data_IF_955858283980
#
_entry.id   IF_955858283980
#
_cell.length_a   1.000
_cell.length_b   1.000
_cell.length_c   1.000
_cell.angle_alpha   90.00
_cell.angle_beta   90.00
_cell.angle_gamma   90.00
#
_symmetry.space_group_name_H-M   'P 1'
#
loop_
_entity.id
_entity.type
_entity.pdbx_description
1 polymer ?
#
# COMPACT_ATOMS: atom_id res chain seq x y z
N UNK A 1 -5.54 -9.14 77.20
CA UNK A 1 -5.51 -9.78 75.68
C UNK A 1 -6.13 -8.70 74.78
N UNK A 2 -4.92 -8.15 74.05
CA UNK A 2 -5.68 -6.82 72.95
C UNK A 2 -4.68 -7.47 71.70
N UNK A 3 -5.92 -7.51 70.62
CA UNK A 3 -5.26 -7.92 69.10
C UNK A 3 -4.43 -6.88 68.34
N UNK A 4 -3.32 -7.35 67.98
CA UNK A 4 -2.20 -6.44 67.02
C UNK A 4 -3.02 -5.18 65.37
N UNK A 5 -2.61 -4.25 65.16
CA UNK A 5 -3.26 -3.58 64.05
C UNK A 5 -3.14 -4.05 63.06
N UNK A 6 -3.82 -3.98 62.00
CA UNK A 6 -3.97 -4.64 60.86
C UNK A 6 -2.65 -3.48 60.15
N UNK A 7 -1.69 -3.56 59.70
CA UNK A 7 -1.07 -2.79 58.49
C UNK A 7 -1.52 -3.25 57.42
N UNK A 8 -2.52 -2.14 56.61
CA UNK A 8 -2.81 -2.37 55.30
C UNK A 8 -1.38 -2.07 54.56
N UNK A 9 -0.66 -2.66 53.61
CA UNK A 9 0.48 -2.57 52.98
C UNK A 9 -0.44 -2.40 51.58
N UNK A 10 -1.11 -0.98 51.21
CA UNK A 10 -1.17 -0.75 49.84
C UNK A 10 0.23 -1.23 49.48
N UNK A 11 0.15 -1.77 48.21
CA UNK A 11 0.64 -1.70 47.00
C UNK A 11 1.10 -0.78 45.94
N UNK A 12 1.22 0.51 45.95
CA UNK A 12 1.12 1.68 45.25
C UNK A 12 2.53 1.10 44.08
N UNK A 13 1.61 0.47 42.83
CA UNK A 13 2.97 0.63 41.91
C UNK A 13 3.60 1.89 41.59
N UNK A 14 4.62 1.66 41.69
CA UNK A 14 5.84 2.80 41.10
C UNK A 14 6.32 2.92 40.16
N UNK A 15 5.48 4.44 39.53
CA UNK A 15 6.11 4.61 37.74
C UNK A 15 7.35 3.73 37.47
N UNK A 16 7.34 3.25 36.57
CA UNK A 16 8.89 2.56 36.44
C UNK A 16 9.42 3.41 35.82
N UNK A 17 10.91 3.44 35.89
CA UNK A 17 11.91 4.74 35.77
C UNK A 17 11.87 5.26 34.13
N UNK A 18 11.46 6.82 33.94
CA UNK A 18 11.01 7.59 32.37
C UNK A 18 12.58 6.80 31.83
N UNK A 19 12.28 6.71 30.33
CA UNK A 19 13.25 5.99 29.06
C UNK A 19 14.09 7.44 29.03
N UNK A 20 15.22 6.96 29.37
CA UNK A 20 16.23 8.48 28.59
C UNK A 20 16.02 8.78 27.28
N UNK A 21 16.99 9.78 26.94
CA UNK A 21 16.85 10.25 25.36
C UNK A 21 16.91 9.32 24.83
N UNK A 22 16.64 9.80 23.30
CA UNK A 22 16.98 8.72 22.11
C UNK A 22 18.87 9.49 21.29
N UNK A 23 19.34 8.57 21.42
CA UNK A 23 20.65 8.84 21.49
C UNK A 23 20.99 9.57 20.25
N UNK A 24 22.19 10.24 20.49
CA UNK A 24 22.78 11.63 19.30
C UNK A 24 23.34 10.92 17.86
N UNK A 25 23.42 9.72 17.98
CA UNK A 25 23.82 8.77 16.97
C UNK A 25 22.68 8.47 15.69
N UNK A 26 21.40 8.53 16.25
CA UNK A 26 20.29 8.25 16.08
C UNK A 26 19.65 9.35 14.68
N UNK A 27 19.82 9.46 13.37
CA UNK A 27 19.50 10.14 12.25
C UNK A 27 18.11 10.75 12.42
N UNK A 28 18.00 11.92 11.54
CA UNK A 28 16.20 12.20 11.43
C UNK A 28 15.34 11.63 11.64
N UNK A 29 15.24 10.23 10.17
CA UNK A 29 14.31 10.02 10.31
C UNK A 29 14.23 8.19 10.94
N UNK A 30 15.46 7.91 11.31
CA UNK A 30 15.44 7.23 12.91
C UNK A 30 14.63 7.94 13.91
N UNK A 31 15.32 8.72 14.19
CA UNK A 31 14.06 9.89 15.15
C UNK A 31 12.56 9.66 15.41
N UNK A 32 12.46 10.23 13.89
CA UNK A 32 11.07 10.56 13.89
C UNK A 32 10.32 9.30 13.72
N UNK A 33 10.50 8.13 13.56
CA UNK A 33 9.75 6.85 13.49
C UNK A 33 10.04 6.68 14.99
N UNK A 34 11.12 6.73 15.92
CA UNK A 34 11.23 6.07 16.96
C UNK A 34 10.62 6.96 18.07
N UNK A 35 10.49 8.51 17.64
CA UNK A 35 9.27 9.22 18.79
C UNK A 35 8.17 9.09 18.67
N UNK A 36 7.40 8.35 17.31
CA UNK A 36 6.12 7.86 17.41
C UNK A 36 6.19 6.62 18.31
N UNK A 37 6.50 5.62 17.77
CA UNK A 37 7.09 4.41 19.20
C UNK A 37 6.75 4.65 20.28
N UNK A 38 7.69 5.71 20.54
CA UNK A 38 7.64 6.11 22.33
C UNK A 38 6.24 6.99 22.60
N UNK A 39 6.39 7.84 22.01
CA UNK A 39 4.54 8.21 21.92
C UNK A 39 3.23 7.10 22.72
N UNK A 40 3.79 6.64 21.58
CA UNK A 40 2.44 5.31 21.55
C UNK A 40 3.05 4.38 22.59
N UNK A 41 4.07 4.05 23.48
CA UNK A 41 4.10 3.51 24.80
C UNK A 41 3.96 4.13 25.88
N UNK A 42 4.58 5.79 25.70
CA UNK A 42 3.91 6.73 27.23
C UNK A 42 1.77 6.56 27.12
N UNK A 43 1.48 6.95 25.55
CA UNK A 43 0.03 6.45 25.65
C UNK A 43 -1.22 5.54 26.12
N UNK A 44 -0.07 4.13 26.14
CA UNK A 44 -0.44 3.45 25.98
C UNK A 44 -0.35 2.54 27.98
N UNK A 45 0.13 2.90 28.63
CA UNK A 45 1.02 3.22 30.11
C UNK A 45 1.41 1.75 30.50
N UNK A 46 1.12 1.28 29.81
CA UNK A 46 2.10 0.13 30.10
C UNK A 46 3.57 0.32 30.17
N UNK A 47 4.21 -0.57 31.61
CA UNK A 47 5.76 -0.80 31.52
C UNK A 47 6.21 -1.48 30.88
N UNK A 48 7.44 -1.33 31.30
CA UNK A 48 8.47 -2.10 30.29
C UNK A 48 8.45 -3.53 30.66
N UNK A 49 7.98 -3.72 31.87
CA UNK A 49 7.57 -5.52 32.13
C UNK A 49 6.33 -5.69 31.95
N UNK A 50 5.33 -4.85 31.10
CA UNK A 50 4.23 -5.54 30.50
C UNK A 50 4.76 -5.70 29.00
N UNK A 51 5.54 -5.00 28.31
CA UNK A 51 6.33 -5.19 27.19
C UNK A 51 6.91 -6.65 27.05
N UNK A 52 7.87 -6.31 28.35
CA UNK A 52 8.54 -8.51 28.14
C UNK A 52 7.67 -9.57 28.79
N UNK A 53 6.79 -9.39 28.96
CA UNK A 53 5.31 -10.37 29.08
C UNK A 53 4.93 -10.44 27.66
N UNK A 54 4.74 -9.55 26.81
CA UNK A 54 3.67 -9.18 25.56
C UNK A 54 5.07 -9.78 24.66
N UNK A 55 6.14 -9.45 24.24
CA UNK A 55 7.18 -9.76 23.37
C UNK A 55 8.28 -10.72 23.41
N UNK A 56 8.36 -11.71 24.75
CA UNK A 56 9.24 -11.98 25.11
C UNK A 56 10.47 -11.60 24.98
N UNK A 57 11.31 -10.28 25.33
CA UNK A 57 12.30 -9.71 25.34
C UNK A 57 12.80 -9.09 27.01
N UNK A 58 13.96 -9.26 27.30
CA UNK A 58 14.46 -8.16 28.21
C UNK A 58 14.07 -6.91 28.49
N UNK A 59 13.48 -6.46 29.11
CA UNK A 59 13.94 -4.94 30.10
C UNK A 59 14.63 -4.22 29.32
N UNK A 60 15.61 -4.42 29.30
CA UNK A 60 17.31 -4.45 28.91
C UNK A 60 17.42 -3.42 27.28
N UNK A 61 16.80 -4.81 26.62
CA UNK A 61 16.62 -4.82 25.33
C UNK A 61 15.70 -3.97 24.66
N UNK A 62 14.36 -3.99 25.05
CA UNK A 62 13.27 -3.17 25.10
C UNK A 62 13.93 -1.40 24.93
N UNK A 63 14.40 -1.53 26.18
CA UNK A 63 14.79 -0.14 26.69
C UNK A 63 15.73 0.65 25.86
N UNK A 64 16.85 -0.04 25.27
CA UNK A 64 17.57 -0.13 24.31
C UNK A 64 17.54 0.31 23.06
N UNK A 65 16.27 -0.08 22.50
CA UNK A 65 15.66 0.24 21.17
C UNK A 65 14.79 1.10 21.01
N UNK A 66 14.02 1.18 22.44
CA UNK A 66 13.31 3.26 22.51
C UNK A 66 14.27 4.11 22.56
N UNK A 67 15.82 3.85 22.82
CA UNK A 67 16.61 4.77 23.28
C UNK A 67 17.70 4.94 21.84
N UNK A 68 17.43 4.26 20.83
CA UNK A 68 18.58 3.76 19.81
C UNK A 68 19.80 3.51 20.42
N UNK A 69 20.01 3.08 21.04
CA UNK A 69 21.07 3.30 22.27
C UNK A 69 22.41 1.73 21.36
N UNK A 70 22.04 1.15 20.61
CA UNK A 70 22.55 -0.16 19.95
C UNK A 70 22.41 -0.07 18.48
N UNK A 71 22.73 -1.37 17.85
CA UNK A 71 22.80 -1.42 16.43
C UNK A 71 21.00 -0.87 15.65
N UNK A 72 21.45 -0.44 14.72
CA UNK A 72 19.68 -0.48 13.96
C UNK A 72 19.09 -1.18 14.13
N UNK A 73 18.05 -1.57 14.19
CA UNK A 73 17.29 -2.69 14.61
C UNK A 73 16.47 -3.10 13.71
N UNK A 74 16.53 -4.80 13.77
CA UNK A 74 15.92 -5.45 12.99
C UNK A 74 14.04 -5.05 12.34
N UNK A 75 13.56 -4.91 11.21
CA UNK A 75 11.89 -4.98 10.99
C UNK A 75 11.49 -5.88 12.28
N UNK A 76 11.24 -7.17 12.68
CA UNK A 76 11.00 -8.53 13.08
C UNK A 76 10.68 -7.76 14.65
N UNK A 77 11.93 -7.51 15.35
CA UNK A 77 11.32 -6.99 16.93
C UNK A 77 10.48 -6.12 16.95
N UNK A 78 10.69 -4.88 15.69
CA UNK A 78 9.98 -3.54 15.84
C UNK A 78 8.48 -4.08 15.71
N UNK A 79 8.12 -4.75 14.80
CA UNK A 79 6.62 -5.37 14.39
C UNK A 79 6.08 -5.78 15.40
N UNK A 80 6.68 -6.44 15.92
CA UNK A 80 6.54 -7.36 17.76
C UNK A 80 6.02 -6.28 18.52
N UNK A 81 6.91 -5.39 18.79
CA UNK A 81 6.37 -4.01 19.88
C UNK A 81 5.22 -3.59 19.37
N UNK A 82 5.20 -3.62 18.25
CA UNK A 82 4.29 -2.51 17.95
C UNK A 82 2.93 -3.48 17.92
N UNK A 83 2.50 -4.56 17.50
CA UNK A 83 1.51 -5.39 17.99
C UNK A 83 1.46 -5.32 18.88
N UNK A 84 2.20 -5.39 20.05
CA UNK A 84 2.60 -5.25 21.51
C UNK A 84 1.54 -3.87 22.51
N UNK A 85 1.87 -3.14 21.64
CA UNK A 85 1.56 -2.17 21.63
C UNK A 85 0.14 -1.68 21.31
N UNK A 86 -0.59 -2.46 20.68
CA UNK A 86 -1.79 -2.73 19.73
C UNK A 86 -2.08 -1.72 19.22
N UNK A 87 -0.71 -1.41 18.08
CA UNK A 87 -0.53 -0.12 16.84
C UNK A 87 -1.63 -1.09 15.72
N UNK A 88 -2.83 -0.34 15.15
CA UNK A 88 -3.23 -0.81 13.71
C UNK A 88 -2.23 -1.66 12.77
N UNK A 89 -2.61 -2.28 11.85
CA UNK A 89 -1.78 -2.85 10.72
C UNK A 89 -1.62 -1.52 9.96
N UNK A 90 -2.06 -1.38 9.12
CA UNK A 90 -2.14 0.28 8.35
C UNK A 90 -0.74 0.97 9.22
N UNK A 91 -1.02 1.94 10.53
CA UNK A 91 -0.02 2.48 10.57
C UNK A 91 1.35 1.82 11.20
N UNK A 92 1.27 -0.06 11.25
CA UNK A 92 2.53 -0.35 11.51
C UNK A 92 3.36 -0.27 10.04
N UNK A 93 2.43 -0.46 8.72
CA UNK A 93 2.78 -0.27 7.52
C UNK A 93 3.37 1.16 7.07
N UNK A 94 2.51 2.04 7.50
CA UNK A 94 3.19 3.69 7.42
C UNK A 94 4.95 3.69 8.18
N UNK A 95 4.95 3.35 9.23
CA UNK A 95 6.01 3.04 10.19
C UNK A 95 7.43 2.10 9.43
N UNK A 96 7.12 1.12 8.96
CA UNK A 96 7.75 0.24 7.94
C UNK A 96 8.52 0.91 6.85
N UNK A 97 7.74 2.02 5.98
CA UNK A 97 8.45 2.87 5.55
C UNK A 97 9.45 4.06 6.03
N UNK A 98 9.47 4.53 6.95
CA UNK A 98 9.74 5.18 7.92
C UNK A 98 11.09 4.46 8.18
N UNK A 99 10.83 3.52 8.76
CA UNK A 99 11.89 2.10 8.99
C UNK A 99 13.03 1.83 8.32
N UNK A 100 12.24 1.97 6.98
CA UNK A 100 12.98 1.50 5.84
C UNK A 100 14.17 2.52 5.42
N UNK A 101 13.47 3.52 5.51
CA UNK A 101 14.44 5.46 4.83
C UNK A 101 15.33 5.23 6.36
N UNK A 102 15.30 4.84 7.18
CA UNK A 102 16.05 5.13 8.34
C UNK A 102 17.28 4.30 7.95
N UNK A 103 16.49 2.96 7.88
CA UNK A 103 17.91 1.88 7.47
C UNK A 103 18.94 2.83 6.19
N UNK A 104 18.31 2.89 4.70
CA UNK A 104 19.22 3.36 4.14
C UNK A 104 20.26 5.07 4.88
N UNK A 105 19.53 5.62 5.33
CA UNK A 105 20.18 7.00 6.49
C UNK A 105 21.16 6.30 7.16
N UNK A 106 20.79 5.02 8.00
CA UNK A 106 21.86 4.73 8.82
C UNK A 106 22.85 3.44 7.90
N UNK A 107 23.06 4.25 6.23
CA UNK A 107 24.11 3.26 5.59
C UNK A 107 23.92 1.70 5.62
N UNK A 108 22.60 1.24 5.83
CA UNK A 108 22.70 -0.40 5.78
C UNK A 108 22.68 -1.06 4.14
N UNK A 109 22.89 -2.03 4.09
CA UNK A 109 23.44 -2.40 2.71
C UNK A 109 22.00 -2.90 1.95
N UNK A 110 21.51 -2.76 0.93
CA UNK A 110 19.93 -2.75 0.43
C UNK A 110 19.57 -4.51 0.31
N UNK A 111 20.24 -5.46 0.26
CA UNK A 111 20.24 -6.92 0.24
C UNK A 111 19.68 -7.09 1.56
N UNK A 112 20.22 -6.67 2.92
CA UNK A 112 19.90 -6.88 4.07
C UNK A 112 18.56 -6.24 4.43
N UNK A 113 18.34 -5.00 4.19
CA UNK A 113 17.06 -4.41 4.20
C UNK A 113 15.65 -5.49 4.15
N UNK A 114 15.80 -5.85 2.13
CA UNK A 114 14.85 -6.12 1.69
C UNK A 114 14.82 -7.90 2.45
N UNK A 115 16.02 -8.70 3.19
CA UNK A 115 15.77 -10.04 3.61
C UNK A 115 15.38 -9.21 5.25
N UNK A 116 15.14 -8.12 6.04
CA UNK A 116 14.45 -7.87 7.14
C UNK A 116 13.12 -7.81 6.85
N UNK A 117 12.59 -7.48 5.71
CA UNK A 117 11.20 -6.66 5.17
C UNK A 117 10.55 -8.46 4.67
N UNK A 118 11.38 -9.10 4.37
CA UNK A 118 10.79 -10.63 3.65
C UNK A 118 10.78 -11.96 4.62
N UNK A 119 11.91 -11.44 5.62
CA UNK A 119 11.80 -12.92 6.74
C UNK A 119 10.79 -12.60 7.66
N UNK A 120 9.40 -11.42 7.99
CA UNK A 120 8.56 -11.95 9.27
C UNK A 120 7.43 -12.54 8.11
N UNK A 121 7.59 -13.37 7.52
CA UNK A 121 7.03 -13.14 6.23
C UNK A 121 7.02 -14.74 5.57
N UNK A 122 6.40 -15.46 6.90
CA UNK A 122 6.35 -16.89 6.22
C UNK A 122 5.97 -17.75 4.71
N UNK A 123 5.47 -18.69 4.98
CA UNK A 123 4.49 -19.41 4.08
C UNK A 123 3.17 -18.61 4.11
N UNK A 124 3.46 -17.85 2.81
CA UNK A 124 2.04 -17.20 2.70
C UNK A 124 0.36 -17.76 3.00
N UNK A 125 -0.54 -17.27 3.82
CA UNK A 125 -1.53 -18.28 3.87
C UNK A 125 -2.44 -18.38 2.29
N UNK A 126 -2.92 -19.69 2.52
CA UNK A 126 -3.49 -20.36 1.26
C UNK A 126 -4.49 -19.39 0.20
N UNK A 127 -4.97 -18.66 1.17
CA UNK A 127 -6.38 -18.02 0.70
C UNK A 127 -5.42 -16.49 0.16
N UNK A 128 -4.60 -16.15 0.70
CA UNK A 128 -3.51 -14.82 -0.09
C UNK A 128 -2.71 -15.61 -1.43
N UNK A 129 -2.52 -16.42 -1.40
CA UNK A 129 -1.76 -17.32 -2.68
C UNK A 129 -2.47 -17.63 -3.98
N UNK A 130 -4.19 -18.26 -3.50
CA UNK A 130 -5.02 -18.31 -4.40
C UNK A 130 -5.40 -16.21 -4.93
N UNK A 131 -5.59 -15.86 -3.49
CA UNK A 131 -6.08 -14.52 -4.36
C UNK A 131 -4.75 -13.56 -5.30
N UNK A 132 -3.86 -13.91 -4.87
CA UNK A 132 -2.94 -13.22 -5.59
C UNK A 132 -2.56 -14.00 -6.69
N UNK A 133 -2.59 -15.28 -7.30
CA UNK A 133 -2.56 -16.17 -9.06
C UNK A 133 -4.15 -15.50 -9.53
N UNK A 134 -5.10 -15.78 -8.64
CA UNK A 134 -6.08 -15.20 -9.30
C UNK A 134 -6.14 -13.72 -10.14
N UNK A 135 -5.27 -12.99 -9.32
CA UNK A 135 -5.33 -11.32 -9.65
C UNK A 135 -4.31 -10.88 -10.48
N UNK A 136 -3.36 -11.57 -10.38
CA UNK A 136 -1.63 -11.17 -10.68
C UNK A 136 -1.73 -10.89 -11.71
N UNK A 137 -2.17 -11.30 -12.81
CA UNK A 137 -2.67 -10.99 -14.53
C UNK A 137 -3.27 -9.85 -14.57
N UNK A 138 -3.97 -9.74 -14.35
CA UNK A 138 -5.08 -8.35 -14.30
C UNK A 138 -4.61 -7.00 -12.98
N UNK A 139 -3.77 -7.17 -12.76
CA UNK A 139 -2.64 -5.62 -11.92
C UNK A 139 -1.82 -5.71 -12.73
N UNK A 140 -1.03 -6.34 -13.48
CA UNK A 140 0.45 -6.32 -14.45
C UNK A 140 -0.78 -5.61 -15.73
N UNK A 141 -1.35 -6.30 -15.77
CA UNK A 141 -2.35 -5.81 -17.50
C UNK A 141 -2.48 -4.06 -17.18
N UNK A 142 -3.17 -4.05 -16.18
CA UNK A 142 -3.52 -2.42 -15.73
C UNK A 142 -2.42 -1.87 -15.43
N UNK A 143 -0.85 -1.98 -14.41
CA UNK A 143 0.07 -1.15 -14.55
C UNK A 143 0.53 -1.36 -15.86
N UNK A 144 0.83 -1.70 -16.44
CA UNK A 144 0.97 -1.87 -17.78
C UNK A 144 0.36 -0.52 -18.58
N UNK A 145 -0.99 -0.26 -18.92
CA UNK A 145 -1.32 0.57 -19.27
C UNK A 145 -0.88 2.31 -18.74
N UNK A 146 -0.56 2.80 -17.79
CA UNK A 146 0.29 3.55 -17.04
C UNK A 146 1.61 3.86 -17.02
N UNK A 147 2.68 2.50 -16.79
CA UNK A 147 3.64 2.53 -16.64
C UNK A 147 4.27 2.14 -17.98
N UNK A 148 5.11 3.03 -18.40
CA UNK A 148 6.15 2.48 -19.86
C UNK A 148 6.61 1.88 -20.31
N UNK A 149 7.74 1.34 -18.52
CA UNK A 149 8.43 0.36 -18.61
C UNK A 149 7.95 -0.60 -17.92
N UNK A 150 7.86 -1.97 -19.05
CA UNK A 150 7.10 -2.99 -18.13
C UNK A 150 7.86 -3.47 -16.87
N UNK A 151 9.26 -3.34 -16.68
CA UNK A 151 10.23 -3.26 -15.36
C UNK A 151 9.70 -3.21 -14.48
N UNK A 152 9.22 -1.70 -14.64
CA UNK A 152 8.04 -0.81 -13.81
C UNK A 152 6.67 -1.36 -13.19
N UNK A 153 5.95 -1.43 -14.18
CA UNK A 153 4.56 -2.17 -14.07
C UNK A 153 5.22 -3.27 -13.10
N UNK A 154 5.74 -4.79 -13.52
CA UNK A 154 5.94 -5.55 -12.55
C UNK A 154 6.49 -5.37 -11.09
N UNK A 155 7.46 -4.32 -10.66
CA UNK A 155 7.75 -4.21 -10.11
C UNK A 155 6.96 -3.19 -8.80
N UNK A 156 6.09 -2.33 -9.41
CA UNK A 156 4.74 -2.18 -8.51
C UNK A 156 3.60 -3.24 -8.25
N UNK A 157 3.36 -4.13 -9.38
CA UNK A 157 2.52 -5.95 -8.55
C UNK A 157 2.90 -6.16 -7.62
N UNK A 158 4.56 -6.31 -7.55
CA UNK A 158 4.83 -7.32 -6.56
C UNK A 158 5.31 -5.89 -5.50
N UNK A 159 5.66 -4.99 -5.18
CA UNK A 159 5.24 -3.84 -4.10
C UNK A 159 4.03 -4.55 -3.65
N UNK A 160 2.77 -4.10 -4.13
CA UNK A 160 1.83 -4.44 -4.05
C UNK A 160 1.13 -5.51 -2.90
N UNK A 161 1.60 -6.82 -3.85
CA UNK A 161 1.42 -7.98 -3.17
C UNK A 161 2.67 -7.79 -1.86
N UNK A 162 3.56 -7.40 -2.36
CA UNK A 162 4.72 -7.83 -1.06
C UNK A 162 4.12 -6.74 0.68
N UNK A 163 2.95 -5.61 -0.18
CA UNK A 163 2.29 -4.86 1.15
C UNK A 163 0.97 -5.61 1.31
N UNK A 164 0.81 -6.11 0.53
CA UNK A 164 -0.90 -6.96 1.17
C UNK A 164 -1.02 -8.21 1.85
N UNK A 165 0.97 -8.80 1.45
CA UNK A 165 0.31 -10.18 2.24
C UNK A 165 0.92 -9.61 4.10
N UNK A 166 1.46 -7.96 3.90
CA UNK A 166 1.43 -7.79 5.76
C UNK A 166 0.21 -6.95 6.39
N UNK A 167 -0.93 -6.57 5.47
CA UNK A 167 -2.00 -6.41 5.98
C UNK A 167 -3.07 -7.29 5.18
N UNK A 168 -3.12 -8.53 5.83
CA UNK A 168 -3.66 -9.28 4.89
C UNK A 168 -4.90 -9.55 5.87
N UNK A 169 -4.51 -9.67 6.67
CA UNK A 169 -6.06 -9.90 7.94
C UNK A 169 -6.68 -8.82 8.04
N UNK A 170 -6.30 -7.52 7.86
CA UNK A 170 -6.98 -5.83 7.53
C UNK A 170 -8.00 -6.30 6.41
N UNK A 171 -6.88 -6.60 5.21
CA UNK A 171 -7.84 -6.79 4.06
C UNK A 171 -8.98 -8.15 4.17
N UNK A 172 -8.70 -9.22 4.98
CA UNK A 172 -9.87 -9.71 4.77
C UNK A 172 -10.67 -9.61 5.99
N UNK A 173 -10.58 -8.67 6.53
CA UNK A 173 -11.63 -7.83 7.92
C UNK A 173 -12.49 -6.83 7.11
N UNK A 174 -11.93 -6.38 6.27
CA UNK A 174 -12.25 -4.93 5.18
C UNK A 174 -13.63 -5.52 4.72
N UNK A 175 -14.43 -4.27 4.80
CA UNK A 175 -16.14 -4.86 3.74
C UNK A 175 -15.93 -5.90 2.69
N UNK A 176 -14.38 -5.75 1.41
CA UNK A 176 -14.25 -6.40 0.23
C UNK A 176 -13.08 -6.49 0.73
N UNK A 177 -11.65 -7.58 0.60
CA UNK A 177 -10.62 -7.70 0.00
C UNK A 177 -10.37 -7.14 -1.27
N UNK A 178 -11.27 -7.42 -2.09
CA UNK A 178 -10.57 -7.00 -3.41
C UNK A 178 -11.41 -5.38 -3.87
N UNK A 179 -11.68 -4.84 -3.17
CA UNK A 179 -11.79 -3.29 -3.17
C UNK A 179 -10.42 -2.87 -2.25
N UNK A 180 -10.36 -3.12 -1.67
CA UNK A 180 -9.26 -3.17 -0.53
C UNK A 180 -7.64 -3.19 -0.95
N UNK A 181 -7.22 -4.42 -2.17
CA UNK A 181 -6.41 -4.77 -2.99
C UNK A 181 -6.35 -3.59 -3.87
N UNK A 182 -7.63 -3.27 -4.45
CA UNK A 182 -7.24 -2.84 -5.61
C UNK A 182 -7.23 -1.30 -5.29
N UNK A 183 -7.11 -0.70 -4.31
CA UNK A 183 -7.18 0.57 -4.15
C UNK A 183 -5.48 1.03 -3.80
N UNK A 184 -4.65 -0.08 -3.27
CA UNK A 184 -3.93 0.14 -3.42
C UNK A 184 -2.90 -0.08 -4.41
N UNK A 185 -3.44 -1.53 -5.26
CA UNK A 185 -2.49 -1.39 -6.32
C UNK A 185 -2.87 0.03 -7.67
N UNK A 186 -3.95 0.62 -7.56
CA UNK A 186 -4.12 1.82 -7.85
C UNK A 186 -3.13 2.73 -7.32
N UNK A 187 -3.46 3.19 -6.26
CA UNK A 187 -2.43 4.03 -6.03
C UNK A 187 -1.27 4.08 -5.99
N UNK A 188 -0.49 2.68 -5.77
CA UNK A 188 0.36 2.25 -5.66
C UNK A 188 1.28 2.54 -7.47
N UNK A 189 0.01 2.15 -8.74
CA UNK A 189 0.49 2.51 -9.75
C UNK A 189 0.05 4.06 -10.25
N UNK A 190 -0.60 4.91 -10.24
CA UNK A 190 -0.46 6.13 -10.31
C UNK A 190 0.04 7.13 -9.76
N UNK A 191 0.73 6.59 -8.19
CA UNK A 191 2.16 7.30 -8.00
C UNK A 191 2.97 7.80 -8.58
N UNK A 192 3.11 6.49 -9.61
CA UNK A 192 4.69 6.16 -10.41
C UNK A 192 4.18 6.58 -12.00
N UNK A 193 2.98 6.45 -12.56
CA UNK A 193 2.49 7.19 -13.07
C UNK A 193 3.21 8.67 -13.96
N UNK A 194 3.56 8.90 -15.22
CA UNK A 194 3.88 9.63 -15.64
C UNK A 194 2.31 11.02 -15.99
N UNK A 195 2.38 12.18 -15.32
CA UNK A 195 1.76 13.18 -15.48
C UNK A 195 1.65 14.03 -16.39
N UNK A 196 0.48 14.22 -17.34
CA UNK A 196 0.38 15.02 -18.06
C UNK A 196 -0.78 16.15 -17.68
N UNK A 197 -0.49 17.03 -17.45
CA UNK A 197 -1.68 18.47 -17.06
C UNK A 197 -2.99 17.67 -15.77
N UNK A 198 -1.85 17.19 -14.76
CA UNK A 198 -1.98 16.84 -13.44
C UNK A 198 -3.03 15.37 -13.61
N UNK A 199 -3.35 14.72 -14.86
CA UNK A 199 -3.48 13.41 -15.03
C UNK A 199 -3.00 12.28 -15.18
N UNK A 200 -2.67 11.05 -15.15
CA UNK A 200 -1.67 9.98 -15.13
C UNK A 200 -1.75 9.97 -16.49
N UNK A 201 -0.41 9.92 -17.28
CA UNK A 201 -0.56 9.39 -18.78
C UNK A 201 -0.99 7.53 -18.89
N UNK A 202 -1.72 7.56 -19.70
CA UNK A 202 -1.53 6.11 -20.42
C UNK A 202 -0.53 6.30 -21.23
N UNK A 203 -0.18 4.65 -21.63
CA UNK A 203 0.39 4.36 -22.32
C UNK A 203 0.35 4.38 -23.68
N UNK A 204 0.02 5.20 -24.10
CA UNK A 204 -0.57 5.85 -25.47
C UNK A 204 0.36 5.28 -26.90
N UNK A 205 1.36 4.95 -26.25
CA UNK A 205 2.35 4.42 -27.75
C UNK A 205 2.03 3.06 -27.79
N UNK A 206 1.68 1.78 -27.02
CA UNK A 206 1.18 0.53 -27.61
C UNK A 206 0.29 0.68 -28.19
N UNK A 207 -0.75 1.50 -27.80
CA UNK A 207 -2.12 1.20 -28.46
C UNK A 207 -2.19 1.72 -29.29
N UNK A 208 -1.37 3.34 -29.82
CA UNK A 208 -1.28 3.41 -31.39
C UNK A 208 -0.39 2.49 -32.39
N UNK A 209 0.67 1.58 -32.08
CA UNK A 209 1.17 0.76 -32.44
C UNK A 209 -0.08 -0.15 -33.17
N UNK A 210 -1.35 -0.82 -32.31
CA UNK A 210 -2.22 -1.44 -32.84
C UNK A 210 -3.25 -0.99 -33.43
N UNK A 211 -3.62 0.26 -32.91
CA UNK A 211 -4.35 1.05 -34.31
C UNK A 211 -4.48 1.47 -35.61
N UNK A 212 -3.24 1.67 -36.01
CA UNK A 212 -1.91 1.49 -37.19
C UNK A 212 -1.95 0.06 -37.56
N UNK A 213 -1.88 -1.32 -37.11
CA UNK A 213 -1.91 -2.15 -37.87
C UNK A 213 -2.92 -2.70 -38.10
N UNK A 214 -4.71 -1.91 -38.33
CA UNK A 214 -6.03 -2.48 -38.92
C UNK A 214 -6.04 -1.78 -40.32
N UNK A 215 -6.34 -2.70 -41.08
CA UNK A 215 -6.56 -2.22 -42.94
C UNK A 215 -7.08 -1.15 -43.14
N UNK A 216 -6.94 0.10 -42.90
CA UNK A 216 -7.94 1.53 -43.48
C UNK A 216 -6.69 1.94 -44.25
N UNK A 217 -7.16 2.89 -45.59
CA UNK A 217 -7.13 3.96 -46.36
C UNK A 217 -5.82 4.61 -45.19
N UNK A 218 -4.31 5.38 -45.88
CA UNK A 218 -3.27 6.18 -44.85
C UNK A 218 -4.45 7.50 -44.59
N UNK A 219 -5.16 8.20 -44.84
CA UNK A 219 -6.13 9.07 -44.36
C UNK A 219 -6.87 8.73 -43.35
N UNK A 220 -7.36 7.78 -44.08
CA UNK A 220 -8.55 7.24 -42.37
C UNK A 220 -7.76 6.54 -41.75
N UNK A 221 -6.40 6.37 -41.65
CA UNK A 221 -5.42 6.00 -40.09
C UNK A 221 -4.97 7.15 -39.57
N UNK A 222 -4.40 8.08 -40.14
CA UNK A 222 -4.69 9.50 -39.82
C UNK A 222 -5.66 9.92 -38.60
N UNK A 223 -6.92 10.03 -39.30
CA UNK A 223 -7.90 10.64 -38.28
C UNK A 223 -8.73 9.66 -37.17
N UNK A 224 -8.00 7.95 -37.52
CA UNK A 224 -8.53 6.90 -36.44
C UNK A 224 -7.55 6.90 -35.36
N UNK A 225 -6.63 7.04 -35.73
CA UNK A 225 -5.25 7.48 -34.63
C UNK A 225 -5.31 8.97 -34.04
N UNK A 226 -6.29 9.96 -34.60
CA UNK A 226 -6.03 11.17 -33.47
C UNK A 226 -8.06 11.12 -32.62
N UNK A 227 -8.73 10.25 -33.59
CA UNK A 227 -9.71 9.82 -32.65
C UNK A 227 -9.25 8.87 -31.29
N UNK A 228 -8.48 7.99 -31.62
CA UNK A 228 -8.24 7.10 -30.38
C UNK A 228 -7.71 7.94 -29.41
N UNK A 229 -6.55 8.85 -29.70
CA UNK A 229 -5.86 9.66 -28.87
C UNK A 229 -6.52 10.87 -27.67
N UNK A 230 -7.80 11.25 -28.60
CA UNK A 230 -8.33 12.05 -28.30
C UNK A 230 -9.56 11.17 -26.94
N UNK A 231 -9.66 9.80 -27.29
CA UNK A 231 -10.66 9.32 -26.42
C UNK A 231 -9.66 8.76 -25.19
N UNK A 232 -8.51 8.33 -25.34
CA UNK A 232 -8.04 8.26 -24.49
C UNK A 232 -7.08 9.43 -23.23
N UNK A 233 -7.16 10.77 -23.91
CA UNK A 233 -7.09 12.41 -23.37
C UNK A 233 -8.90 11.86 -22.39
N UNK A 234 -9.81 11.70 -22.92
CA UNK A 234 -10.75 11.92 -22.37
C UNK A 234 -10.85 10.71 -21.08
N UNK A 235 -10.64 9.56 -21.62
CA UNK A 235 -10.92 8.62 -20.45
C UNK A 235 -9.63 9.47 -19.45
N UNK A 236 -8.40 9.06 -19.45
CA UNK A 236 -7.23 9.85 -18.05
C UNK A 236 -7.56 10.80 -17.58
N UNK A 237 -9.13 11.24 -18.20
CA UNK A 237 -9.44 12.99 -17.19
C UNK A 237 -10.48 12.35 -16.68
N UNK A 238 -11.49 11.15 -16.14
CA UNK A 238 -12.50 11.07 -15.95
C UNK A 238 -11.93 10.78 -14.18
N UNK A 239 -13.25 10.84 -13.75
CA UNK A 239 -12.70 10.47 -12.06
C UNK A 239 -12.42 9.44 -11.81
N UNK A 240 -11.73 8.83 -10.73
CA UNK A 240 -11.15 7.73 -10.47
C UNK A 240 -11.59 6.49 -11.04
N UNK A 241 -12.69 5.92 -10.57
CA UNK A 241 -13.44 4.90 -10.39
C UNK A 241 -14.15 4.64 -12.13
N UNK A 242 -14.43 5.64 -12.91
CA UNK A 242 -14.85 5.96 -14.02
C UNK A 242 -13.48 5.15 -14.61
N UNK A 243 -12.45 6.36 -14.81
CA UNK A 243 -11.14 6.06 -14.96
C UNK A 243 -10.71 4.57 -15.27
N UNK A 244 -11.11 3.88 -14.12
CA UNK A 244 -10.19 2.42 -14.03
C UNK A 244 -11.45 1.62 -14.68
N UNK A 245 -12.69 1.34 -14.50
CA UNK A 245 -14.15 0.75 -14.68
C UNK A 245 -13.73 0.87 -16.51
N UNK A 246 -13.27 2.07 -16.89
CA UNK A 246 -13.00 2.20 -18.65
C UNK A 246 -12.06 2.03 -19.17
N UNK A 247 -10.78 1.57 -18.71
CA UNK A 247 -9.49 0.70 -18.59
C UNK A 247 -9.74 -0.39 -19.01
N UNK A 248 -10.22 -0.95 -17.72
CA UNK A 248 -10.17 -2.75 -17.33
C UNK A 248 -11.13 -3.16 -18.67
N UNK A 249 -12.60 -2.25 -18.44
CA UNK A 249 -13.78 -2.46 -19.86
C UNK A 249 -13.50 -2.57 -21.49
N UNK A 250 -12.50 -1.69 -21.73
CA UNK A 250 -12.17 -1.14 -23.13
C UNK A 250 -10.85 -1.22 -23.48
N UNK A 251 -9.62 -1.00 -22.52
CA UNK A 251 -8.86 -0.37 -22.87
C UNK A 251 -8.14 -2.27 -22.73
N UNK A 252 -8.60 -2.90 -21.84
CA UNK A 252 -7.89 -4.20 -21.99
C UNK A 252 -8.87 -5.46 -21.96
N UNK A 253 -10.38 -4.92 -22.15
CA UNK A 253 -10.97 -5.43 -22.93
C UNK A 253 -11.49 -6.94 -21.88
N UNK A 254 -11.75 -6.47 -20.69
CA UNK A 254 -11.83 -7.24 -19.88
C UNK A 254 -13.38 -7.52 -19.80
N UNK A 255 -14.85 -8.59 -19.38
CA UNK A 255 -15.84 -8.97 -19.53
C UNK A 255 -16.15 -8.17 -18.14
N UNK A 256 -17.47 -7.80 -17.77
CA UNK A 256 -18.36 -7.36 -16.97
C UNK A 256 -18.07 -7.91 -15.13
N UNK A 257 -17.98 -9.21 -15.74
CA UNK A 257 -17.76 -10.12 -14.84
C UNK A 257 -16.42 -9.82 -14.10
N UNK A 258 -15.67 -9.81 -14.42
CA UNK A 258 -14.06 -10.15 -14.25
C UNK A 258 -13.67 -8.62 -13.98
N UNK A 259 -14.55 -7.65 -14.21
CA UNK A 259 -14.68 -6.01 -13.55
C UNK A 259 -14.64 -5.99 -12.45
N UNK A 260 -15.95 -6.54 -11.91
CA UNK A 260 -16.49 -6.89 -11.02
C UNK A 260 -15.24 -7.69 -9.69
N UNK A 261 -15.17 -8.66 -10.19
CA UNK A 261 -14.19 -9.64 -9.31
C UNK A 261 -13.08 -8.65 -9.02
N UNK A 262 -12.43 -8.39 -9.92
CA UNK A 262 -11.37 -7.61 -9.76
C UNK A 262 -10.94 -6.61 -9.11
N UNK A 263 -11.92 -5.46 -8.81
CA UNK A 263 -12.47 -4.44 -8.67
C UNK A 263 -13.25 -4.24 -6.98
N UNK A 264 -13.44 -5.58 -6.84
CA UNK A 264 -14.56 -5.60 -6.02
C UNK A 264 -15.88 -5.02 -6.30
N UNK A 265 -16.45 -4.71 -6.95
CA UNK A 265 -17.30 -3.45 -7.17
C UNK A 265 -18.46 -4.41 -7.57
N UNK A 266 -19.95 -4.04 -7.37
CA UNK A 266 -21.25 -4.89 -7.49
C UNK A 266 -21.33 -4.30 -8.99
N UNK A 267 -22.06 -5.21 -10.04
CA UNK A 267 -22.28 -5.66 -11.60
C UNK A 267 -22.62 -4.21 -11.68
N UNK A 268 -24.05 -3.85 -11.22
CA UNK A 268 -24.74 -3.15 -11.07
C UNK A 268 -23.56 -1.88 -11.36
N UNK A 269 -23.19 -1.30 -10.25
CA UNK A 269 -22.14 0.02 -10.19
C UNK A 269 -21.01 -0.46 -11.26
N UNK A 270 -20.50 -1.21 -11.61
CA UNK A 270 -19.45 -1.30 -12.93
C UNK A 270 -20.31 -1.05 -14.41
N UNK A 271 -21.81 -1.08 -14.70
CA UNK A 271 -22.29 -1.11 -15.41
C UNK A 271 -22.68 1.09 -15.22
N UNK A 272 -23.01 1.30 -14.09
CA UNK A 272 -23.36 2.75 -13.55
C UNK A 272 -22.11 3.56 -14.10
N UNK A 273 -20.72 2.90 -13.67
CA UNK A 273 -19.62 3.74 -14.15
C UNK A 273 -19.52 3.70 -15.40
N UNK A 274 -19.50 2.62 -16.15
CA UNK A 274 -19.76 3.08 -17.74
C UNK A 274 -20.48 3.75 -18.22
N UNK A 275 -21.89 3.78 -17.92
CA UNK A 275 -22.85 4.99 -18.48
C UNK A 275 -22.19 6.07 -17.78
N UNK A 276 -22.25 6.44 -16.92
CA UNK A 276 -21.23 7.78 -16.51
C UNK A 276 -20.43 8.25 -16.84
N UNK A 277 -19.32 7.55 -17.18
CA UNK A 277 -18.38 7.87 -18.13
C UNK A 277 -18.12 8.03 -19.81
N UNK A 278 -19.38 7.35 -19.74
CA UNK A 278 -19.74 7.58 -21.65
C UNK A 278 -20.62 8.58 -21.73
N UNK A 279 -21.21 9.07 -20.84
CA UNK A 279 -22.21 10.67 -21.15
C UNK A 279 -21.01 11.31 -20.98
N UNK A 280 -20.04 11.24 -19.46
CA UNK A 280 -18.96 12.56 -19.77
C UNK A 280 -18.04 12.78 -21.00
N UNK A 281 -17.67 11.45 -21.61
CA UNK A 281 -16.87 11.41 -22.74
C UNK A 281 -17.60 12.25 -23.89
N UNK A 282 -19.09 11.81 -24.09
CA UNK A 282 -19.59 12.10 -25.20
C UNK A 282 -20.19 13.64 -24.86
N UNK A 283 -20.14 14.43 -24.10
CA UNK A 283 -20.57 15.63 -23.53
C UNK A 283 -18.82 16.58 -23.84
N UNK A 284 -18.06 16.01 -23.61
CA UNK A 284 -16.45 16.47 -23.95
C UNK A 284 -15.89 16.45 -25.48
N UNK A 285 -16.13 15.15 -26.28
CA UNK A 285 -16.10 15.34 -27.51
C UNK A 285 -17.17 14.86 -28.44
N UNK A 286 -18.21 15.94 -28.33
CA UNK A 286 -20.07 15.53 -29.71
C UNK A 286 -19.57 15.01 -30.77
N UNK A 287 -19.94 13.87 -31.56
CA UNK A 287 -20.14 13.69 -32.87
C UNK A 287 -19.29 14.77 -33.45
N UNK A 288 -18.21 14.83 -34.60
CA UNK A 288 -18.31 15.50 -35.42
C UNK A 288 -19.26 15.60 -36.24
N UNK A 289 -19.95 17.33 -36.41
CA UNK A 289 -20.91 17.62 -37.62
C UNK A 289 -20.62 17.21 -38.65
N UNK A 290 -21.61 16.40 -39.56
CA UNK A 290 -21.61 16.28 -40.58
C UNK A 290 -21.13 17.09 -42.02
#
# INVERSE_FOLDING_TARGET
>A
MTPPPTSTSGSGSRPGRRLGPIASSAGPTHRAWLQQVRDAFEASGKTLLDLERDTNWSRSKISELLRAAGRYPRWEPIHTLLTALGWPNSAILSLRNLWIRAAQEARKRPGWISGCVQAQTGVPPVEFTAFRESRQGHYHAYAATFLRRPAQARRAVEDVFTLLRIVWDEALASNSTAQFAWRMLRDTVLERAPQREGHPALDETAYASQALRQQAAHTDRVRQLRETLRLYDGIRRLPPKQLDVMVLRFILGLPEESVHDVMGLSLPDVRSCVRHARRTLSDRFPPAQP
#
